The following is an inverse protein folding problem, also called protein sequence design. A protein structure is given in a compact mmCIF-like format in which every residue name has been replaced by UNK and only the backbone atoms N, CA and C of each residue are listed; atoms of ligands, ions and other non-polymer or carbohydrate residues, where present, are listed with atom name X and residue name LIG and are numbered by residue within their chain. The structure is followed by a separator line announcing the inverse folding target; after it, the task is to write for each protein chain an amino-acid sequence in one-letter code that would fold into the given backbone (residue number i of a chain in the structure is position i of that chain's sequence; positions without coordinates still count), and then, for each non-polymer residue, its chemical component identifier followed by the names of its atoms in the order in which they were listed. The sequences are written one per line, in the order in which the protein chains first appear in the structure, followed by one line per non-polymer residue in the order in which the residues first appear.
data_IF_418842617875
#
_entry.id   IF_418842617875
#
_cell.length_a   1.000
_cell.length_b   1.000
_cell.length_c   1.000
_cell.angle_alpha   90.00
_cell.angle_beta   90.00
_cell.angle_gamma   90.00
#
_symmetry.space_group_name_H-M   'P 1'
#
loop_
_entity.id
_entity.type
_entity.pdbx_description
1 polymer ?
#
# COMPACT_ATOMS: atom_id res chain seq x y z
N UNK A 1 -26.23 5.98 45.98
CA UNK A 1 -27.82 6.49 45.56
C UNK A 1 -27.99 5.89 44.31
N UNK A 2 -28.47 4.59 44.45
CA UNK A 2 -29.47 3.60 43.37
C UNK A 2 -30.60 4.66 42.23
N UNK A 3 -30.13 4.97 40.97
CA UNK A 3 -31.63 4.90 40.23
C UNK A 3 -31.60 3.89 39.10
N UNK A 4 -32.38 2.45 39.52
CA UNK A 4 -33.06 1.92 38.84
C UNK A 4 -34.84 1.71 38.20
N UNK A 5 -35.10 2.03 37.22
CA UNK A 5 -36.42 1.96 37.09
C UNK A 5 -37.01 2.30 36.42
N UNK A 6 -37.80 2.09 35.14
CA UNK A 6 -39.00 2.11 34.10
C UNK A 6 -38.70 2.58 32.67
N UNK A 7 -39.19 2.16 31.73
CA UNK A 7 -40.62 0.95 31.46
C UNK A 7 -40.48 0.42 30.39
N UNK A 8 -41.34 -0.76 30.79
CA UNK A 8 -41.71 -1.46 29.71
C UNK A 8 -43.07 -0.74 29.29
N UNK A 9 -42.82 -0.81 27.86
CA UNK A 9 -43.95 -0.38 27.03
C UNK A 9 -44.25 -1.88 25.69
N UNK A 10 -44.97 -2.76 25.57
CA UNK A 10 -45.20 -3.25 24.47
C UNK A 10 -45.50 -2.68 23.69
N UNK A 11 -45.44 -3.07 22.04
CA UNK A 11 -45.99 -2.37 20.62
C UNK A 11 -46.41 -3.75 20.11
N UNK A 12 -47.78 -3.88 20.22
CA UNK A 12 -48.48 -4.90 19.23
C UNK A 12 -47.96 -5.05 18.00
N UNK A 13 -47.65 -6.39 17.66
CA UNK A 13 -47.45 -6.42 16.39
C UNK A 13 -48.94 -6.86 15.57
N UNK A 14 -49.20 -5.93 14.50
CA UNK A 14 -49.98 -6.17 13.68
C UNK A 14 -49.65 -6.81 12.54
N UNK A 15 -50.41 -8.30 12.23
CA UNK A 15 -50.29 -8.56 11.26
C UNK A 15 -50.56 -8.15 10.00
N UNK A 16 -49.56 -7.95 9.13
CA UNK A 16 -49.52 -7.30 7.47
C UNK A 16 -50.10 -8.64 6.66
N UNK A 17 -51.04 -8.66 6.06
CA UNK A 17 -51.78 -9.70 4.76
C UNK A 17 -50.61 -9.47 3.83
N UNK A 18 -50.81 -11.58 3.12
CA UNK A 18 -49.73 -12.09 2.65
C UNK A 18 -49.98 -11.37 1.26
N UNK A 19 -48.85 -10.87 1.23
CA UNK A 19 -48.27 -10.19 -0.56
C UNK A 19 -47.91 -11.54 -1.62
N UNK A 20 -48.99 -11.78 -2.26
CA UNK A 20 -49.07 -12.96 -3.31
C UNK A 20 -49.10 -12.14 -4.78
N UNK A 21 -47.90 -11.82 -5.33
CA UNK A 21 -47.56 -11.94 -6.41
C UNK A 21 -46.35 -10.87 -6.78
N UNK A 22 -45.32 -10.62 -6.61
CA UNK A 22 -43.99 -10.33 -6.93
C UNK A 22 -43.27 -11.29 -7.39
N UNK A 23 -42.60 -11.25 -8.56
CA UNK A 23 -41.79 -12.46 -8.93
C UNK A 23 -40.65 -11.12 -9.10
N UNK A 24 -39.74 -11.69 -8.04
CA UNK A 24 -38.44 -11.41 -7.55
C UNK A 24 -37.54 -12.47 -8.91
N UNK A 25 -37.15 -11.47 -9.87
CA UNK A 25 -35.86 -12.22 -11.04
C UNK A 25 -35.14 -13.02 -9.98
N UNK A 26 -34.86 -14.05 -10.85
CA UNK A 26 -34.11 -14.85 -10.57
C UNK A 26 -32.62 -14.70 -10.08
N UNK A 27 -32.53 -14.27 -8.57
CA UNK A 27 -31.18 -14.47 -8.10
C UNK A 27 -30.34 -15.37 -8.22
N UNK A 28 -28.86 -15.21 -8.87
CA UNK A 28 -28.37 -15.72 -9.46
C UNK A 28 -27.39 -16.44 -8.21
N UNK A 29 -28.25 -17.56 -7.58
CA UNK A 29 -27.59 -18.72 -6.43
C UNK A 29 -26.76 -19.41 -7.66
N UNK A 30 -25.52 -19.27 -7.53
CA UNK A 30 -24.20 -19.84 -7.85
C UNK A 30 -24.61 -21.29 -7.34
N UNK A 31 -25.01 -21.91 -8.36
CA UNK A 31 -24.71 -23.40 -7.79
C UNK A 31 -23.64 -24.61 -7.10
N UNK A 32 -24.04 -25.53 -6.34
CA UNK A 32 -23.47 -25.64 -5.29
C UNK A 32 -22.20 -26.39 -6.11
N UNK A 33 -22.50 -26.86 -7.25
CA UNK A 33 -21.24 -27.42 -7.96
C UNK A 33 -20.23 -25.97 -8.42
N UNK A 34 -20.00 -24.59 -8.27
CA UNK A 34 -18.94 -23.93 -8.30
C UNK A 34 -18.16 -23.88 -7.03
N UNK A 35 -18.90 -23.95 -5.99
CA UNK A 35 -18.62 -23.82 -4.68
C UNK A 35 -17.14 -24.90 -4.38
N UNK A 36 -17.58 -26.41 -4.71
CA UNK A 36 -16.90 -27.54 -5.06
C UNK A 36 -15.57 -27.33 -5.86
N UNK A 37 -15.31 -26.07 -6.90
CA UNK A 37 -14.31 -25.67 -7.80
C UNK A 37 -13.03 -24.84 -6.82
N UNK A 38 -13.80 -24.33 -5.52
CA UNK A 38 -13.02 -23.32 -4.44
C UNK A 38 -12.30 -23.75 -3.65
N UNK A 39 -12.43 -25.29 -3.32
CA UNK A 39 -12.21 -25.86 -2.19
C UNK A 39 -10.38 -25.64 -2.26
N UNK A 40 -9.84 -25.67 -2.89
CA UNK A 40 -8.26 -25.21 -3.03
C UNK A 40 -7.44 -24.21 -3.81
N UNK A 41 -6.51 -24.36 -3.90
CA UNK A 41 -6.05 -22.46 -4.64
C UNK A 41 -4.79 -22.82 -5.05
N UNK A 42 -4.09 -22.26 -5.81
CA UNK A 42 -2.82 -22.34 -6.05
C UNK A 42 -2.05 -21.13 -5.14
N UNK A 43 -0.71 -21.46 -4.64
CA UNK A 43 -0.04 -20.14 -3.73
C UNK A 43 1.56 -20.11 -3.86
N UNK A 44 2.03 -19.00 -3.62
CA UNK A 44 3.31 -19.17 -3.46
C UNK A 44 3.56 -19.06 -1.68
N UNK A 45 3.85 -20.29 -1.26
CA UNK A 45 4.17 -20.33 0.40
C UNK A 45 5.42 -20.24 0.89
N UNK A 46 5.98 -19.50 1.59
CA UNK A 46 7.27 -19.48 2.40
C UNK A 46 7.27 -21.08 3.51
N UNK A 47 8.20 -21.58 2.93
CA UNK A 47 8.34 -22.72 3.73
C UNK A 47 9.57 -22.48 4.98
N UNK A 48 10.36 -21.66 4.97
CA UNK A 48 11.30 -21.60 5.60
C UNK A 48 11.96 -20.07 5.65
N UNK A 49 12.22 -19.20 6.55
CA UNK A 49 12.77 -18.12 6.37
C UNK A 49 14.45 -18.36 5.71
N UNK A 50 15.09 -17.00 4.76
CA UNK A 50 16.22 -17.30 4.28
C UNK A 50 16.09 -16.66 3.17
N UNK A 51 16.86 -17.34 1.80
CA UNK A 51 16.42 -16.94 0.29
C UNK A 51 15.59 -17.27 -0.05
N UNK A 52 15.04 -16.66 -1.48
CA UNK A 52 14.22 -16.30 -2.55
C UNK A 52 13.53 -18.06 -2.61
N UNK A 53 14.59 -18.80 -2.78
CA UNK A 53 14.27 -19.99 -3.32
C UNK A 53 13.60 -20.99 -2.27
N UNK A 54 12.98 -20.37 -1.18
CA UNK A 54 12.37 -20.92 0.43
C UNK A 54 10.48 -20.59 -0.29
N UNK A 55 10.59 -20.26 -1.13
CA UNK A 55 9.19 -20.05 -1.94
C UNK A 55 8.93 -21.24 -2.54
N UNK A 56 7.37 -22.24 -2.32
CA UNK A 56 7.18 -22.98 -2.72
C UNK A 56 5.65 -23.28 -3.62
N UNK A 57 5.72 -23.22 -4.97
CA UNK A 57 4.12 -23.42 -5.11
C UNK A 57 3.46 -24.81 -4.91
N UNK A 58 2.76 -24.34 -4.07
CA UNK A 58 1.50 -25.09 -3.70
C UNK A 58 0.33 -25.45 -3.68
N UNK A 59 -0.36 -26.39 -3.58
CA UNK A 59 -2.30 -26.23 -3.52
C UNK A 59 -2.61 -26.39 -1.74
N UNK A 60 -3.27 -25.51 -1.64
CA UNK A 60 -3.55 -24.90 -0.26
C UNK A 60 -5.05 -24.52 -0.23
N UNK A 61 -6.03 -25.05 0.69
CA UNK A 61 -7.19 -24.63 0.89
C UNK A 61 -7.41 -23.45 0.71
N UNK A 62 -8.58 -23.04 0.07
CA UNK A 62 -9.57 -21.43 0.27
C UNK A 62 -9.18 -21.06 1.45
N UNK A 63 -9.07 -19.72 1.65
CA UNK A 63 -9.78 -19.45 2.93
C UNK A 63 -10.82 -19.33 2.98
N UNK A 64 -11.73 -19.25 3.99
CA UNK A 64 -13.07 -19.53 4.57
C UNK A 64 -13.34 -17.71 4.75
N UNK A 65 -14.75 -17.12 4.16
CA UNK A 65 -15.25 -16.11 4.14
C UNK A 65 -15.58 -15.94 5.26
N UNK A 66 -15.61 -15.05 6.09
CA UNK A 66 -16.54 -14.68 7.25
C UNK A 66 -17.15 -13.28 6.86
N UNK A 67 -18.18 -13.26 8.13
CA UNK A 67 -19.51 -11.94 7.43
C UNK A 67 -19.00 -10.84 6.98
N UNK A 68 -17.99 -9.99 7.36
CA UNK A 68 -17.54 -8.88 6.87
C UNK A 68 -16.33 -8.36 5.97
N UNK A 69 -16.28 -9.70 5.64
CA UNK A 69 -15.10 -10.40 4.72
C UNK A 69 -15.65 -10.39 3.03
N UNK A 70 -14.39 -9.94 2.12
CA UNK A 70 -14.97 -10.52 0.27
C UNK A 70 -13.71 -11.44 0.15
N UNK A 71 -13.90 -12.26 -0.21
CA UNK A 71 -12.78 -13.04 -1.52
C UNK A 71 -12.87 -12.44 -2.33
N UNK A 72 -11.41 -12.33 -2.73
CA UNK A 72 -11.11 -11.87 -4.17
C UNK A 72 -10.48 -12.66 -4.80
N UNK A 73 -10.81 -12.83 -6.37
CA UNK A 73 -9.94 -13.72 -7.44
C UNK A 73 -8.68 -12.57 -7.42
N UNK A 74 -7.47 -12.45 -7.43
CA UNK A 74 -6.50 -11.91 -7.44
C UNK A 74 -5.67 -12.28 -8.77
N UNK A 75 -6.48 -11.20 -9.68
CA UNK A 75 -5.77 -10.51 -11.06
C UNK A 75 -4.18 -10.33 -11.08
N UNK A 76 -3.64 -9.49 -10.05
CA UNK A 76 -2.30 -9.06 -9.83
C UNK A 76 -2.03 -8.34 -8.57
N UNK A 77 -0.76 -8.88 -7.84
CA UNK A 77 -0.28 -7.95 -7.06
C UNK A 77 1.33 -7.38 -7.37
N UNK A 78 2.26 -7.08 -6.08
CA UNK A 78 3.06 -6.33 -6.58
C UNK A 78 3.63 -6.70 -5.48
N UNK A 79 5.55 -6.49 -5.44
CA UNK A 79 6.47 -7.06 -4.70
C UNK A 79 6.93 -5.67 -3.64
N UNK A 80 7.32 -6.14 -2.18
CA UNK A 80 7.61 -4.60 -1.56
C UNK A 80 8.84 -5.01 -0.96
N UNK A 81 9.53 -4.44 -0.27
CA UNK A 81 10.39 -4.30 0.44
C UNK A 81 10.33 -4.88 2.11
N UNK A 82 9.20 -4.85 2.36
CA UNK A 82 8.78 -5.49 3.65
C UNK A 82 8.10 -7.33 2.91
N UNK A 83 8.52 -7.42 2.34
CA UNK A 83 7.83 -9.27 1.85
C UNK A 83 8.87 -9.53 1.50
N UNK A 84 10.25 -8.78 1.14
CA UNK A 84 11.86 -10.07 1.10
C UNK A 84 12.22 -9.95 2.63
N UNK A 85 12.29 -8.67 3.21
CA UNK A 85 12.74 -8.86 4.64
C UNK A 85 11.97 -9.54 5.36
N UNK A 86 10.61 -9.77 5.59
CA UNK A 86 10.00 -10.88 6.36
C UNK A 86 9.74 -12.23 5.70
N UNK A 87 10.22 -12.14 4.23
CA UNK A 87 11.23 -13.33 4.20
C UNK A 87 12.57 -14.23 4.53
N UNK A 88 13.44 -12.91 4.30
CA UNK A 88 14.61 -13.40 5.11
C UNK A 88 14.61 -13.53 6.99
N UNK A 89 13.57 -12.95 7.84
CA UNK A 89 13.16 -13.41 9.34
C UNK A 89 13.60 -12.20 9.74
N UNK A 90 13.99 -10.67 9.50
CA UNK A 90 13.36 -9.53 10.13
C UNK A 90 12.64 -9.61 11.19
N UNK A 91 11.85 -9.97 10.57
CA UNK A 91 10.27 -10.20 11.37
C UNK A 91 10.08 -11.90 11.76
N UNK A 92 10.65 -12.53 11.85
CA UNK A 92 10.26 -13.80 12.55
C UNK A 92 9.46 -14.27 13.40
N UNK A 93 9.81 -13.12 14.46
CA UNK A 93 8.48 -13.26 16.11
C UNK A 93 7.04 -12.83 15.30
N UNK A 94 6.83 -11.87 13.90
CA UNK A 94 5.34 -11.85 13.56
C UNK A 94 4.71 -12.60 12.94
N UNK A 95 5.64 -13.73 12.00
CA UNK A 95 5.49 -14.76 11.39
C UNK A 95 5.49 -15.77 11.34
N UNK A 96 4.29 -16.74 11.02
CA UNK A 96 4.39 -18.04 11.66
C UNK A 96 4.50 -18.86 9.85
N UNK A 97 5.45 -20.08 10.69
CA UNK A 97 5.60 -20.18 8.77
C UNK A 97 4.87 -21.74 9.20
N UNK A 98 4.20 -22.82 7.51
CA UNK A 98 4.27 -22.04 6.39
C UNK A 98 3.47 -20.83 6.21
N UNK A 99 4.00 -19.71 5.57
CA UNK A 99 3.11 -18.40 5.59
C UNK A 99 2.89 -17.82 3.87
N UNK A 100 1.78 -17.79 3.84
CA UNK A 100 1.86 -16.96 1.83
C UNK A 100 1.56 -15.48 2.50
N UNK A 101 2.56 -14.93 1.85
CA UNK A 101 3.40 -13.26 1.55
C UNK A 101 2.62 -12.34 0.45
N UNK A 102 3.05 -11.33 0.49
CA UNK A 102 2.27 -10.27 -0.42
C UNK A 102 1.36 -9.15 0.13
N UNK A 103 1.58 -8.20 0.17
CA UNK A 103 0.95 -6.70 0.51
C UNK A 103 0.30 -5.93 -0.05
N UNK A 104 -0.04 -6.32 -1.56
CA UNK A 104 -0.70 -5.68 -2.39
C UNK A 104 -1.73 -6.53 -3.25
N UNK A 105 -3.05 -6.00 -3.38
CA UNK A 105 -3.66 -7.06 -4.35
C UNK A 105 -4.31 -5.92 -5.31
N UNK A 106 -5.47 -6.42 -6.77
CA UNK A 106 -6.13 -5.89 -7.42
C UNK A 106 -6.61 -7.77 -7.87
N UNK A 107 -7.92 -7.34 -7.86
CA UNK A 107 -8.94 -8.70 -8.34
C UNK A 107 -10.44 -8.29 -8.66
N UNK A 108 -10.69 -8.99 -8.62
CA UNK A 108 -12.34 -9.62 -8.86
C UNK A 108 -12.95 -9.68 -7.28
N UNK A 109 -13.96 -9.38 -7.27
CA UNK A 109 -14.40 -9.93 -5.92
C UNK A 109 -15.56 -11.22 -6.35
N UNK A 110 -15.00 -12.35 -5.88
CA UNK A 110 -15.85 -13.68 -6.18
C UNK A 110 -16.81 -14.14 -5.39
N UNK A 111 -16.90 -13.57 -3.76
CA UNK A 111 -17.64 -13.52 -2.63
C UNK A 111 -17.49 -12.62 -1.74
N UNK A 112 -18.99 -12.01 -0.79
CA UNK A 112 -19.28 -11.57 0.01
C UNK A 112 -19.79 -12.37 0.76
N UNK A 113 -19.18 -12.14 2.16
CA UNK A 113 -20.23 -12.26 3.63
C UNK A 113 -21.18 -11.36 3.52
N UNK A 114 -22.25 -12.02 4.75
CA UNK A 114 -23.28 -11.56 4.90
C UNK A 114 -23.46 -10.15 5.47
N UNK A 115 -22.47 -9.90 6.05
CA UNK A 115 -22.76 -8.27 6.54
C UNK A 115 -22.04 -7.24 6.03
N UNK A 116 -21.19 -7.87 4.31
CA UNK A 116 -21.15 -6.99 3.46
C UNK A 116 -21.66 -6.49 2.73
N UNK A 117 -22.51 -4.92 2.49
CA UNK A 117 -23.23 -4.04 1.95
C UNK A 117 -23.03 -3.27 0.92
N UNK A 118 -21.33 -2.85 1.05
CA UNK A 118 -20.49 -2.04 -0.05
C UNK A 118 -20.24 -2.48 -1.23
N UNK A 119 -20.07 -3.69 -1.29
CA UNK A 119 -19.87 -4.63 -2.17
C UNK A 119 -20.45 -5.65 -3.12
N UNK A 120 -20.18 -6.26 -4.37
CA UNK A 120 -20.65 -7.01 -4.96
C UNK A 120 -20.07 -7.91 -6.01
N UNK A 121 -20.29 -8.88 -6.08
CA UNK A 121 -19.40 -10.14 -7.10
C UNK A 121 -19.26 -9.69 -8.03
N UNK A 122 -18.41 -9.65 -9.09
CA UNK A 122 -18.22 -9.19 -9.79
C UNK A 122 -17.32 -7.86 -10.21
N UNK A 123 -17.34 -7.16 -8.86
CA UNK A 123 -16.73 -5.76 -8.68
C UNK A 123 -15.42 -5.91 -8.46
N UNK A 124 -14.84 -4.97 -9.75
CA UNK A 124 -12.99 -4.32 -9.35
C UNK A 124 -12.91 -4.16 -8.30
N UNK A 125 -12.04 -4.55 -7.40
CA UNK A 125 -11.17 -4.05 -6.21
C UNK A 125 -9.67 -3.70 -6.26
N UNK A 126 -9.10 -2.97 -5.29
CA UNK A 126 -7.47 -3.15 -4.86
C UNK A 126 -7.27 -2.63 -3.31
N UNK A 127 -6.55 -3.25 -2.95
CA UNK A 127 -6.41 -2.67 -1.33
C UNK A 127 -5.25 -3.34 -1.06
N UNK A 128 -4.45 -3.16 0.16
CA UNK A 128 -3.53 -3.86 0.51
C UNK A 128 -3.71 -4.99 1.77
N UNK A 129 -3.54 -5.65 1.98
CA UNK A 129 -3.58 -6.73 2.91
C UNK A 129 -2.71 -6.43 4.23
N UNK A 130 -3.13 -6.60 5.44
CA UNK A 130 -2.42 -6.34 6.53
C UNK A 130 -1.56 -6.98 6.61
N UNK A 131 -0.41 -5.89 6.74
CA UNK A 131 1.30 -6.57 6.84
C UNK A 131 1.25 -7.79 8.09
N UNK A 132 2.01 -8.47 8.36
CA UNK A 132 1.87 -9.68 9.14
C UNK A 132 0.30 -10.20 8.94
N UNK A 133 -0.32 -10.44 8.41
CA UNK A 133 -1.50 -11.06 8.54
C UNK A 133 -1.39 -12.30 8.31
N UNK A 134 -2.71 -13.23 8.74
CA UNK A 134 -2.40 -14.94 8.09
C UNK A 134 -2.49 -15.29 7.11
N UNK A 135 -2.75 -14.38 6.03
CA UNK A 135 -2.83 -14.81 4.55
C UNK A 135 -2.29 -13.60 3.75
N UNK A 136 -1.25 -13.78 2.80
CA UNK A 136 -0.74 -12.67 2.03
C UNK A 136 -1.32 -12.99 0.72
N UNK A 137 -1.14 -12.13 -0.40
CA UNK A 137 -1.23 -11.90 -1.73
C UNK A 137 -0.81 -12.50 -3.12
N UNK A 138 0.04 -13.94 -2.53
CA UNK A 138 0.57 -14.17 -3.39
C UNK A 138 0.03 -15.79 -3.88
N UNK A 139 -0.98 -15.67 -3.98
CA UNK A 139 -2.50 -16.77 -4.10
C UNK A 139 -3.15 -16.48 -5.45
N UNK A 140 -3.89 -17.48 -5.69
CA UNK A 140 -4.90 -16.99 -6.39
C UNK A 140 -6.57 -16.23 -5.97
N UNK A 141 -6.59 -16.60 -4.51
CA UNK A 141 -7.38 -16.17 -3.61
C UNK A 141 -6.76 -15.30 -2.09
N UNK A 142 -7.55 -14.34 -1.75
CA UNK A 142 -7.27 -13.69 -0.67
C UNK A 142 -8.49 -13.40 0.03
N UNK A 143 -8.55 -13.23 0.59
CA UNK A 143 -9.97 -13.10 1.61
C UNK A 143 -9.90 -11.36 2.58
N UNK A 144 -10.54 -10.27 2.40
CA UNK A 144 -10.25 -9.08 3.30
C UNK A 144 -11.00 -8.89 3.48
N UNK A 145 -10.99 -8.08 5.09
CA UNK A 145 -11.98 -7.39 5.47
C UNK A 145 -12.46 -6.32 4.56
N UNK A 146 -14.30 -5.84 4.38
CA UNK A 146 -14.43 -5.03 3.53
C UNK A 146 -14.38 -3.75 4.20
N UNK A 147 -13.74 -3.21 4.98
CA UNK A 147 -13.02 -2.47 5.41
C UNK A 147 -11.94 -1.36 4.96
N UNK A 148 -11.24 -2.85 4.44
CA UNK A 148 -9.45 -2.12 3.87
C UNK A 148 -9.37 -2.39 2.41
N UNK A 149 -10.88 -2.77 1.26
CA UNK A 149 -11.09 -2.59 0.12
C UNK A 149 -11.60 -1.66 -0.31
N UNK A 150 -11.19 -1.02 -1.52
CA UNK A 150 -11.69 0.08 -2.17
C UNK A 150 -11.81 -0.55 -3.63
N UNK A 151 -12.83 0.13 -4.22
CA UNK A 151 -12.89 0.04 -5.52
C UNK A 151 -11.88 -0.01 -6.70
N UNK A 152 -11.46 -0.37 -7.72
CA UNK A 152 -9.77 -0.11 -8.32
C UNK A 152 -10.79 1.01 -9.43
N UNK A 153 -9.74 1.85 -9.62
CA UNK A 153 -9.77 3.35 -10.19
C UNK A 153 -10.11 2.58 -11.65
N UNK A 154 -10.88 2.95 -12.44
CA UNK A 154 -11.77 2.99 -13.62
C UNK A 154 -10.94 3.25 -15.15
N UNK A 155 -9.96 4.02 -14.79
CA UNK A 155 -8.59 3.67 -16.33
C UNK A 155 -7.81 2.89 -15.52
N UNK A 156 -7.58 2.20 -14.76
CA UNK A 156 -6.43 1.52 -14.71
C UNK A 156 -7.05 -0.15 -15.06
N UNK A 157 -5.84 -0.82 -15.87
CA UNK A 157 -5.68 -2.41 -15.51
C UNK A 157 -5.91 -2.92 -14.09
N UNK A 158 -5.25 -4.29 -13.52
CA UNK A 158 -5.47 -4.84 -12.44
C UNK A 158 -3.69 -4.91 -12.16
N UNK A 159 -2.81 -5.12 -13.64
CA UNK A 159 -1.26 -4.99 -13.04
C UNK A 159 -0.81 -3.29 -13.14
N UNK A 160 -1.67 -2.34 -13.14
CA UNK A 160 -1.42 -1.19 -12.73
C UNK A 160 -2.22 -0.61 -11.45
N UNK A 161 -3.01 -1.21 -11.35
CA UNK A 161 -3.62 -1.30 -9.87
C UNK A 161 -3.16 -1.69 -8.59
N UNK A 162 -2.60 -2.83 -8.92
CA UNK A 162 -2.01 -3.66 -8.18
C UNK A 162 -0.56 -3.12 -7.46
N UNK A 163 -0.28 -1.92 -8.09
CA UNK A 163 1.48 -1.06 -8.31
C UNK A 163 1.08 -0.19 -6.72
N UNK A 164 -0.75 -0.14 -6.51
CA UNK A 164 -0.47 1.76 -5.79
C UNK A 164 -0.70 1.08 -3.93
N UNK A 165 -2.12 -0.17 -4.03
CA UNK A 165 -2.50 -0.13 -2.29
C UNK A 165 -1.41 0.17 -1.39
N UNK A 166 -0.32 -0.27 -1.25
CA UNK A 166 0.60 -0.49 0.12
C UNK A 166 1.58 1.20 -0.36
N UNK A 167 2.48 1.22 -1.73
CA UNK A 167 2.96 1.94 -2.41
C UNK A 167 2.56 3.51 -1.90
N UNK A 168 1.49 3.79 -2.61
CA UNK A 168 0.41 4.79 -2.52
C UNK A 168 -0.25 5.17 -1.58
N UNK A 169 -0.25 4.04 -0.46
CA UNK A 169 -0.87 4.47 0.48
C UNK A 169 0.03 4.64 1.96
N UNK A 170 1.07 4.43 1.73
CA UNK A 170 2.74 4.65 2.49
C UNK A 170 2.55 6.46 2.11
N UNK A 171 2.74 6.93 0.75
CA UNK A 171 3.35 7.80 0.25
C UNK A 171 1.90 8.83 0.50
N UNK A 172 0.76 8.16 0.72
CA UNK A 172 0.14 9.23 1.53
C UNK A 172 -0.15 9.53 2.95
N UNK A 173 0.31 8.31 3.72
CA UNK A 173 0.36 8.53 4.94
C UNK A 173 1.47 9.98 5.23
N UNK A 174 2.39 9.16 4.68
CA UNK A 174 4.07 9.86 4.76
C UNK A 174 3.55 11.45 4.30
N UNK A 175 3.09 11.71 3.34
CA UNK A 175 3.08 13.14 2.71
C UNK A 175 1.44 13.93 3.63
N UNK A 176 0.27 13.19 3.54
CA UNK A 176 -1.07 13.96 3.96
C UNK A 176 -1.12 13.41 5.17
N UNK A 177 -1.55 12.50 5.70
CA UNK A 177 -1.90 12.43 6.94
C UNK A 177 -0.79 12.44 8.10
N UNK A 178 0.31 12.46 8.21
CA UNK A 178 1.46 12.48 9.00
C UNK A 178 2.00 14.03 8.88
N UNK A 179 2.98 14.15 7.54
CA UNK A 179 3.72 15.06 7.00
C UNK A 179 2.55 16.36 7.06
N UNK A 180 1.45 16.06 7.10
CA UNK A 180 0.65 17.24 6.46
C UNK A 180 0.96 18.56 5.53
N UNK A 181 1.52 18.00 4.45
CA UNK A 181 1.60 19.12 3.36
C UNK A 181 0.66 20.06 2.69
N UNK A 182 1.33 21.50 2.92
CA UNK A 182 0.55 22.40 2.49
C UNK A 182 0.75 22.69 0.93
N UNK A 183 0.47 23.80 0.39
CA UNK A 183 0.13 24.21 -0.98
C UNK A 183 1.40 25.60 -0.68
N UNK A 184 2.07 25.25 -1.37
CA UNK A 184 3.30 26.03 -1.59
C UNK A 184 4.34 25.42 -0.63
N UNK A 185 4.25 24.61 -0.08
CA UNK A 185 5.57 24.02 0.80
C UNK A 185 6.61 23.52 0.13
N UNK A 186 7.57 23.28 1.02
CA UNK A 186 8.88 22.72 -0.17
C UNK A 186 8.56 21.38 0.49
N UNK A 187 9.02 19.85 -0.44
CA UNK A 187 9.54 18.56 0.21
C UNK A 187 10.37 18.09 -0.43
N UNK A 188 11.44 17.41 0.51
CA UNK A 188 12.48 16.81 -0.04
C UNK A 188 12.00 15.05 -0.18
N UNK A 189 12.04 14.69 -1.34
CA UNK A 189 11.70 12.82 -1.14
C UNK A 189 12.96 12.13 -1.37
N UNK A 190 13.31 11.18 -0.64
CA UNK A 190 14.33 10.34 -0.74
C UNK A 190 14.21 8.82 -1.98
N UNK A 191 15.13 8.56 -2.24
CA UNK A 191 14.74 7.29 -3.51
C UNK A 191 13.77 7.91 -4.68
N UNK A 192 13.40 9.00 -4.71
CA UNK A 192 12.26 9.24 -5.97
C UNK A 192 11.95 8.71 -7.45
N UNK A 193 12.64 7.37 -7.65
CA UNK A 193 12.57 6.72 -8.65
C UNK A 193 11.95 5.46 -8.34
N UNK A 194 11.99 4.82 -6.84
CA UNK A 194 11.37 4.09 -6.26
C UNK A 194 10.13 3.98 -6.47
N UNK A 195 9.71 2.66 -5.47
CA UNK A 195 7.89 2.37 -5.39
C UNK A 195 7.50 3.32 -4.77
N UNK A 196 7.62 3.97 -3.66
CA UNK A 196 6.84 4.69 -2.68
C UNK A 196 7.66 6.31 -3.44
N UNK A 197 8.23 6.64 -3.77
CA UNK A 197 9.33 7.69 -3.78
C UNK A 197 8.62 8.60 -5.41
N UNK A 198 8.47 7.68 -6.38
CA UNK A 198 7.81 7.66 -7.35
C UNK A 198 5.80 8.09 -7.38
N UNK A 199 5.60 7.69 -6.42
CA UNK A 199 3.98 8.29 -6.41
C UNK A 199 3.93 9.47 -5.37
N UNK A 200 5.00 9.46 -4.52
CA UNK A 200 5.31 10.40 -3.16
C UNK A 200 5.53 11.85 -4.05
N UNK A 201 6.39 11.88 -5.34
CA UNK A 201 6.83 12.72 -5.81
C UNK A 201 5.05 13.17 -6.90
N UNK A 202 4.85 12.17 -6.97
CA UNK A 202 3.58 13.19 -8.16
C UNK A 202 2.07 13.87 -7.01
N UNK A 203 2.34 12.94 -5.99
CA UNK A 203 1.35 12.89 -4.90
C UNK A 203 1.69 14.53 -4.73
N UNK A 204 3.13 14.72 -3.89
CA UNK A 204 3.03 15.96 -3.66
C UNK A 204 2.91 17.29 -4.82
N UNK A 205 3.31 17.18 -5.95
CA UNK A 205 2.97 17.45 -7.05
C UNK A 205 1.66 17.91 -6.91
N UNK A 206 0.53 16.99 -7.15
CA UNK A 206 -0.49 17.32 -7.10
C UNK A 206 -1.05 18.08 -5.84
N UNK A 207 -0.37 18.16 -4.91
CA UNK A 207 -0.68 18.73 -3.92
C UNK A 207 -0.45 20.44 -4.30
N UNK A 208 0.54 20.70 -4.79
CA UNK A 208 1.21 21.94 -5.12
C UNK A 208 2.35 22.14 -4.11
N UNK A 209 3.39 21.47 -3.74
CA UNK A 209 4.37 21.56 -3.55
C UNK A 209 5.69 21.67 -4.30
N UNK A 210 6.72 22.34 -3.86
CA UNK A 210 8.12 21.83 -4.76
C UNK A 210 8.85 21.04 -4.14
N UNK A 211 9.00 19.97 -5.40
CA UNK A 211 9.47 19.06 -4.95
C UNK A 211 11.18 18.67 -4.81
N UNK A 212 12.02 18.36 -4.31
CA UNK A 212 13.59 18.06 -4.31
C UNK A 212 13.31 16.74 -4.22
N UNK A 213 13.88 15.32 -5.09
CA UNK A 213 14.15 14.40 -5.41
C UNK A 213 15.34 13.38 -5.93
N UNK A 214 15.53 12.82 -4.59
CA UNK A 214 17.06 12.57 -4.85
C UNK A 214 16.93 11.21 -6.08
N UNK A 215 17.87 10.73 -6.48
CA UNK A 215 18.29 9.84 -7.41
C UNK A 215 19.37 9.22 -7.75
N UNK A 216 19.43 8.60 -8.93
CA UNK A 216 20.65 8.32 -9.67
C UNK A 216 20.76 8.72 -10.79
N UNK A 217 21.88 9.43 -11.25
CA UNK A 217 22.18 10.27 -12.76
C UNK A 217 20.82 9.53 -13.59
N UNK A 218 20.70 8.14 -14.04
CA UNK A 218 20.40 7.15 -15.15
C UNK A 218 18.43 7.81 -14.63
N UNK A 219 18.02 7.74 -13.28
CA UNK A 219 16.82 8.28 -13.49
C UNK A 219 16.51 9.48 -13.25
N UNK A 220 17.41 10.90 -13.54
CA UNK A 220 17.13 12.00 -13.34
C UNK A 220 15.84 12.47 -14.34
N UNK A 221 15.60 12.17 -15.79
CA UNK A 221 15.02 12.74 -16.68
C UNK A 221 13.52 11.96 -15.83
N UNK A 222 13.18 10.57 -16.19
CA UNK A 222 12.41 10.12 -15.07
C UNK A 222 11.65 10.82 -14.29
N UNK A 223 12.79 11.18 -13.14
CA UNK A 223 11.98 11.48 -11.83
C UNK A 223 11.62 13.23 -12.13
N UNK A 224 12.03 13.78 -13.07
CA UNK A 224 11.50 14.96 -13.43
C UNK A 224 10.40 15.09 -14.26
N UNK A 225 10.16 14.03 -14.99
CA UNK A 225 9.17 13.41 -15.72
C UNK A 225 8.05 13.44 -14.62
N UNK A 226 8.04 12.96 -13.65
CA UNK A 226 7.11 12.65 -12.64
C UNK A 226 6.46 14.23 -11.95
N UNK A 227 7.10 15.08 -12.07
CA UNK A 227 7.06 16.46 -11.99
C UNK A 227 7.90 16.84 -10.63
N UNK A 228 8.97 16.24 -10.05
CA UNK A 228 9.93 16.97 -9.48
C UNK A 228 10.65 18.33 -9.69
N UNK A 229 10.65 19.22 -9.32
CA UNK A 229 11.23 20.49 -9.57
C UNK A 229 12.57 20.59 -9.67
N UNK A 230 13.45 19.82 -8.68
CA UNK A 230 14.33 19.64 -8.36
C UNK A 230 14.74 18.45 -8.41
N UNK A 231 15.68 17.60 -9.46
CA UNK A 231 16.19 16.31 -9.33
C UNK A 231 17.56 16.70 -8.53
N UNK A 232 18.28 15.54 -7.66
CA UNK A 232 19.31 15.95 -6.86
C UNK A 232 20.19 13.83 -7.23
N UNK A 233 20.98 14.35 -7.89
CA UNK A 233 22.05 13.08 -8.39
C UNK A 233 23.29 12.50 -7.02
N UNK A 234 22.13 11.72 -6.02
CA UNK A 234 23.02 11.83 -4.40
C UNK A 234 24.24 10.78 -5.26
N UNK A 235 24.81 10.41 -5.66
CA UNK A 235 26.14 9.89 -6.06
C UNK A 235 26.95 10.73 -6.70
N UNK A 236 26.78 12.54 -7.06
CA UNK A 236 27.64 13.48 -7.40
C UNK A 236 27.26 14.52 -6.80
N UNK A 237 26.22 14.35 -6.38
CA UNK A 237 25.76 15.74 -5.58
C UNK A 237 25.75 15.68 -3.93
N UNK A 238 26.11 16.41 -3.25
CA UNK A 238 25.55 16.49 -2.39
C UNK A 238 24.08 17.05 -1.46
N UNK A 239 23.11 16.41 -1.50
CA UNK A 239 21.69 17.11 -1.21
C UNK A 239 21.60 17.98 -0.09
N UNK A 240 22.32 18.09 1.00
CA UNK A 240 22.61 18.83 1.99
C UNK A 240 22.55 20.43 1.61
N UNK A 241 24.08 19.44 0.96
CA UNK A 241 24.31 21.44 0.21
C UNK A 241 23.64 22.01 -0.94
N UNK A 242 23.11 20.96 -1.91
CA UNK A 242 22.27 21.39 -3.26
C UNK A 242 20.71 22.50 -1.93
N UNK A 243 20.28 21.47 -1.31
CA UNK A 243 19.34 22.42 -0.56
C UNK A 243 19.68 23.47 0.26
N UNK A 244 20.16 23.59 0.88
CA UNK A 244 21.19 24.68 1.64
C UNK A 244 21.05 26.03 0.27
N UNK A 245 21.84 25.72 -0.65
CA UNK A 245 22.15 27.13 -1.54
C UNK A 245 20.40 27.39 -2.48
N UNK A 246 19.72 26.06 -2.74
CA UNK A 246 18.66 26.67 -3.25
C UNK A 246 17.73 27.31 -2.17
N UNK A 247 17.75 27.24 -1.22
CA UNK A 247 16.99 27.37 -0.04
C UNK A 247 17.27 28.42 0.55
N UNK A 248 18.47 29.44 0.19
CA UNK A 248 19.37 29.84 1.02
C UNK A 248 19.67 29.80 2.92
N UNK A 249 19.95 28.52 2.92
CA UNK A 249 20.06 28.03 4.08
C UNK A 249 18.64 28.34 5.05
N UNK A 250 17.19 28.49 4.44
CA UNK A 250 16.25 27.86 5.33
C UNK A 250 15.96 26.70 5.39
N UNK A 251 16.26 25.78 4.46
CA UNK A 251 16.07 24.13 4.41
C UNK A 251 14.12 23.96 4.03
N UNK A 252 13.88 22.89 3.63
CA UNK A 252 12.80 22.46 3.54
C UNK A 252 11.58 22.41 4.50
N UNK A 253 9.85 22.33 4.21
CA UNK A 253 8.96 22.00 4.88
C UNK A 253 9.31 20.70 6.01
N UNK A 254 9.13 19.47 4.70
CA UNK A 254 8.90 18.08 4.92
C UNK A 254 10.39 17.77 4.37
N UNK A 255 10.60 16.21 4.86
CA UNK A 255 11.29 15.34 4.21
C UNK A 255 10.62 14.07 4.26
N UNK A 256 10.81 13.44 3.20
CA UNK A 256 10.13 11.88 3.41
C UNK A 256 11.59 11.03 3.21
N UNK A 257 11.62 10.64 4.15
CA UNK A 257 12.96 9.23 4.01
C UNK A 257 12.44 7.74 3.37
N UNK A 258 12.68 7.34 3.02
CA UNK A 258 12.59 6.19 2.32
C UNK A 258 13.89 5.50 2.70
N UNK A 259 14.88 6.30 3.00
CA UNK A 259 16.35 5.08 2.93
C UNK A 259 16.86 4.78 4.67
N UNK A 260 16.33 5.37 5.54
CA UNK A 260 16.94 5.53 6.77
C UNK A 260 18.57 5.60 6.90
N UNK A 261 18.71 4.87 7.94
CA UNK A 261 20.00 5.27 8.40
C UNK A 261 20.88 6.55 8.38
N UNK A 262 21.77 6.61 7.51
CA UNK A 262 22.31 8.73 7.73
C UNK A 262 22.03 9.20 7.20
N UNK A 263 20.76 8.93 6.25
CA UNK A 263 19.84 10.00 5.83
C UNK A 263 19.05 10.32 6.49
N UNK A 264 18.68 9.54 7.51
CA UNK A 264 17.52 10.69 8.56
C UNK A 264 18.42 11.36 9.04
N UNK A 265 19.61 11.36 9.58
CA UNK A 265 20.50 12.32 10.81
C UNK A 265 20.34 13.29 9.89
N UNK A 266 21.39 13.32 8.41
CA UNK A 266 21.44 14.21 7.50
C UNK A 266 20.56 15.06 7.09
N UNK A 267 19.49 14.69 7.12
CA UNK A 267 17.84 15.33 6.37
C UNK A 267 17.77 16.45 7.71
N UNK A 268 18.29 16.46 9.10
CA UNK A 268 17.94 16.74 10.17
C UNK A 268 18.45 18.28 9.72
N UNK A 269 19.31 18.49 9.21
CA UNK A 269 20.27 19.73 8.92
C UNK A 269 19.17 20.44 7.73
N UNK A 270 18.72 20.15 7.10
CA UNK A 270 18.07 20.91 6.18
C UNK A 270 17.10 21.00 6.04
N UNK A 271 16.02 20.32 6.91
CA UNK A 271 14.80 20.87 7.76
C UNK A 271 14.79 22.11 8.35
N UNK A 272 14.16 23.09 8.00
CA UNK A 272 13.91 24.59 8.28
C UNK A 272 13.18 24.15 9.76
N UNK A 273 13.17 25.15 10.77
CA UNK A 273 12.74 25.65 12.18
C UNK A 273 11.22 25.05 11.91
N UNK A 274 10.66 24.18 12.69
CA UNK A 274 9.25 23.58 13.11
C UNK A 274 8.84 22.80 11.60
N UNK A 275 9.43 22.40 10.71
CA UNK A 275 9.75 21.43 9.83
C UNK A 275 9.60 19.87 10.60
N UNK A 276 9.13 18.99 9.75
CA UNK A 276 8.24 17.56 9.46
C UNK A 276 9.46 17.00 8.88
N UNK A 277 9.91 15.43 9.33
CA UNK A 277 10.68 14.23 8.77
C UNK A 277 9.54 13.16 8.79
N UNK A 278 9.08 12.49 7.82
CA UNK A 278 8.57 11.39 7.82
C UNK A 278 9.77 10.04 7.60
N UNK A 279 9.70 8.94 8.27
CA UNK A 279 10.26 8.03 7.65
C UNK A 279 9.15 6.40 7.67
N UNK A 280 9.63 5.72 6.86
CA UNK A 280 9.63 4.24 6.77
C UNK A 280 10.34 3.66 6.50
N UNK A 281 11.37 3.14 7.28
CA UNK A 281 12.24 2.49 7.59
C UNK A 281 12.64 2.87 9.12
N UNK A 282 12.60 1.49 9.79
CA UNK A 282 12.94 0.65 11.09
C UNK A 282 14.79 1.87 11.48
N UNK A 283 14.72 2.33 12.16
CA UNK A 283 16.07 2.73 12.77
C UNK A 283 17.02 1.76 12.81
N UNK A 284 17.82 1.08 12.20
CA UNK A 284 18.77 0.36 12.41
C UNK A 284 20.20 0.82 13.12
N UNK A 285 20.20 2.33 13.32
CA UNK A 285 21.25 2.84 14.02
C UNK A 285 21.02 3.95 14.83
N UNK A 286 21.62 4.26 16.04
CA UNK A 286 20.95 5.66 16.94
C UNK A 286 21.03 6.67 15.82
N UNK A 287 19.75 7.41 16.48
CA UNK A 287 20.10 9.01 15.61
C UNK A 287 20.35 10.29 16.79
N UNK A 288 20.97 11.12 16.74
CA UNK A 288 21.51 12.35 17.38
C UNK A 288 20.02 13.23 17.11
N UNK A 289 19.31 13.05 17.96
CA UNK A 289 18.03 14.08 17.53
C UNK A 289 18.62 15.42 18.65
N UNK A 290 19.62 16.05 19.13
CA UNK A 290 19.75 17.41 19.43
C UNK A 290 19.36 18.24 18.31
N UNK A 291 19.90 18.30 16.89
CA UNK A 291 19.39 18.96 15.95
C UNK A 291 17.95 19.33 15.79
N UNK A 292 17.30 18.07 15.72
CA UNK A 292 15.74 18.38 16.00
C UNK A 292 15.49 18.66 16.95
N UNK A 293 15.81 18.81 17.91
CA UNK A 293 15.29 19.24 19.45
C UNK A 293 15.58 21.19 19.43
N UNK A 294 16.80 21.74 18.89
CA UNK A 294 16.99 22.60 18.82
C UNK A 294 16.25 23.36 17.38
N UNK A 295 15.55 22.50 16.48
CA UNK A 295 14.70 23.43 15.81
C UNK A 295 13.19 23.17 15.84
N UNK A 296 12.93 22.41 16.73
CA UNK A 296 11.62 22.20 17.50
C UNK A 296 10.86 21.24 16.11
N UNK A 297 11.66 20.04 15.74
CA UNK A 297 11.25 19.76 14.39
C UNK A 297 10.01 18.86 14.70
N UNK A 298 9.07 17.87 14.07
CA UNK A 298 8.16 16.90 14.24
C UNK A 298 8.81 15.33 13.35
N UNK A 299 9.11 14.26 14.15
CA UNK A 299 9.69 13.51 13.37
C UNK A 299 8.63 12.09 13.60
N UNK A 300 8.17 11.97 12.70
CA UNK A 300 6.98 10.21 11.99
C UNK A 300 8.12 9.21 11.48
N UNK A 301 7.93 7.81 12.61
CA UNK A 301 8.36 7.05 12.08
C UNK A 301 6.64 6.61 11.72
N UNK A 302 6.86 5.62 10.16
CA UNK A 302 5.38 5.54 9.17
C UNK A 302 5.43 4.15 9.62
N UNK A 303 4.50 3.54 9.94
CA UNK A 303 3.62 1.62 9.58
C UNK A 303 2.73 2.36 8.78
N UNK A 304 2.67 2.08 8.02
CA UNK A 304 1.19 2.70 7.12
C UNK A 304 0.06 1.80 7.53
N UNK A 305 -0.96 2.45 8.45
CA UNK A 305 -2.24 1.23 8.53
C UNK A 305 -3.15 0.91 7.24
N UNK A 306 -3.46 0.15 7.21
CA UNK A 306 -5.00 -0.30 5.96
C UNK A 306 -6.09 -0.31 6.08
N UNK A 307 -6.51 1.11 5.50
CA UNK A 307 -7.88 1.51 5.55
C UNK A 307 -8.23 2.14 4.23
N UNK A 308 -9.92 1.92 4.14
CA UNK A 308 -10.51 1.94 2.65
C UNK A 308 -10.04 3.95 2.24
N UNK A 309 -10.29 4.64 3.06
CA UNK A 309 -10.26 6.46 2.69
C UNK A 309 -9.24 6.39 1.96
N UNK A 310 -7.91 6.25 2.27
CA UNK A 310 -6.73 6.60 1.62
C UNK A 310 -6.61 6.04 -0.22
N UNK A 311 -7.04 4.92 -0.24
CA UNK A 311 -7.31 3.92 -1.43
C UNK A 311 -8.59 4.89 -2.17
N UNK A 312 -9.83 5.42 -1.57
CA UNK A 312 -10.45 5.87 -2.30
C UNK A 312 -10.30 7.29 -2.77
N UNK A 313 -9.16 8.09 -1.63
CA UNK A 313 -8.65 9.50 -1.97
C UNK A 313 -7.61 9.40 -3.01
N UNK A 314 -6.68 7.97 -3.55
CA UNK A 314 -5.75 7.98 -4.35
C UNK A 314 -6.48 7.72 -5.49
N UNK A 315 -7.54 7.32 -5.31
CA UNK A 315 -8.46 6.53 -7.00
C UNK A 315 -8.81 8.16 -7.39
N UNK A 316 -9.53 9.03 -6.73
CA UNK A 316 -9.80 10.19 -6.95
C UNK A 316 -8.96 11.10 -8.28
N UNK A 317 -7.64 11.05 -7.58
CA UNK A 317 -6.33 11.54 -8.04
C UNK A 317 -6.09 10.53 -9.42
N UNK A 318 -5.99 9.38 -9.15
CA UNK A 318 -5.69 8.58 -10.56
C UNK A 318 -6.79 9.06 -11.88
N UNK A 319 -7.75 8.77 -11.14
CA UNK A 319 -8.62 8.87 -12.16
C UNK A 319 -8.83 10.26 -12.68
N UNK A 320 -8.57 11.47 -12.04
CA UNK A 320 -8.09 12.52 -12.74
C UNK A 320 -6.92 12.80 -13.54
N UNK A 321 -5.81 11.94 -13.53
CA UNK A 321 -4.74 11.84 -14.58
C UNK A 321 -3.41 12.67 -13.70
N UNK A 322 -3.71 12.77 -12.27
CA UNK A 322 -2.92 13.56 -11.87
C UNK A 322 -1.90 12.61 -11.12
N UNK A 323 -1.92 11.33 -10.61
CA UNK A 323 -1.12 10.00 -10.22
C UNK A 323 -1.29 9.17 -11.52
N UNK A 324 -0.06 8.49 -11.89
CA UNK A 324 0.16 7.34 -12.75
C UNK A 324 0.81 6.20 -12.31
N UNK A 325 0.86 5.02 -12.51
CA UNK A 325 1.65 3.58 -12.01
C UNK A 325 2.84 3.77 -12.58
N UNK A 326 4.04 3.32 -11.95
CA UNK A 326 5.24 3.04 -12.16
C UNK A 326 5.60 2.02 -12.05
N UNK A 327 5.76 1.34 -13.18
CA UNK A 327 6.20 -0.37 -13.00
C UNK A 327 7.18 -0.72 -13.78
N UNK A 328 8.37 -1.32 -13.40
CA UNK A 328 9.53 -1.73 -13.27
C UNK A 328 9.33 -2.86 -14.19
N UNK A 329 8.83 -3.85 -14.00
CA UNK A 329 8.45 -4.97 -14.70
C UNK A 329 7.24 -5.87 -14.74
N UNK A 330 6.92 -6.43 -15.16
CA UNK A 330 5.59 -7.39 -14.92
C UNK A 330 6.42 -9.01 -15.25
N UNK A 331 6.47 -9.70 -14.36
CA UNK A 331 6.20 -11.34 -14.18
C UNK A 331 4.63 -11.83 -13.98
N UNK A 332 4.90 -13.54 -14.30
CA UNK A 332 3.99 -14.19 -13.82
C UNK A 332 4.16 -14.92 -12.49
N UNK A 333 2.92 -14.43 -11.37
CA UNK A 333 3.02 -15.13 -10.35
C UNK A 333 3.34 -16.08 -10.14
N UNK A 334 4.34 -16.99 -10.42
CA UNK A 334 4.82 -18.38 -10.47
C UNK A 334 6.24 -17.38 -10.07
N UNK A 335 6.70 -16.72 -10.81
CA UNK A 335 8.43 -16.08 -10.70
C UNK A 335 8.40 -15.45 -9.62
N UNK A 336 7.74 -15.69 -8.43
CA UNK A 336 8.01 -14.87 -6.92
C UNK A 336 9.25 -15.14 -6.86
N UNK A 337 10.08 -16.03 -6.65
CA UNK A 337 11.27 -15.60 -6.44
C UNK A 337 12.15 -15.14 -7.21
N UNK A 338 12.35 -14.95 -8.66
CA UNK A 338 12.86 -14.07 -9.42
C UNK A 338 12.68 -12.73 -9.05
N UNK A 339 11.24 -12.16 -9.02
CA UNK A 339 10.77 -10.43 -8.88
C UNK A 339 11.62 -10.28 -7.17
N UNK A 340 11.46 -11.11 -6.56
CA UNK A 340 11.90 -10.68 -4.96
C UNK A 340 14.18 -10.77 -4.75
N UNK A 341 14.63 -11.52 -5.85
CA UNK A 341 15.58 -10.75 -6.06
C UNK A 341 15.66 -10.13 -6.85
N UNK A 342 15.10 -10.11 -7.82
CA UNK A 342 15.28 -8.17 -8.46
C UNK A 342 15.02 -7.12 -7.95
N UNK A 343 14.07 -7.07 -6.41
CA UNK A 343 14.24 -6.67 -6.25
C UNK A 343 15.16 -5.87 -4.90
N UNK A 344 15.70 -6.84 -4.50
CA UNK A 344 16.78 -7.14 -3.26
C UNK A 344 18.17 -6.68 -4.31
N UNK A 345 18.57 -6.52 -5.28
CA UNK A 345 19.29 -6.75 -5.80
C UNK A 345 19.48 -4.88 -5.86
N UNK A 346 18.08 -4.27 -5.88
CA UNK A 346 18.02 -2.67 -6.37
C UNK A 346 17.88 -2.06 -7.27
N UNK A 347 17.65 -0.60 -7.81
CA UNK A 347 17.68 -0.24 -9.13
C UNK A 347 16.43 -0.29 -9.98
N UNK A 348 15.37 -0.82 -9.42
CA UNK A 348 14.14 -1.11 -9.91
C UNK A 348 13.36 0.60 -10.01
N UNK A 349 12.72 0.99 -10.88
CA UNK A 349 11.77 2.00 -11.26
C UNK A 349 10.43 1.62 -10.90
N UNK A 350 10.00 2.01 -10.00
CA UNK A 350 8.47 1.79 -9.10
C UNK A 350 8.57 0.63 -8.69
N UNK A 351 7.22 -0.14 -9.43
CA UNK A 351 6.83 -1.27 -9.14
C UNK A 351 7.13 -2.99 -9.78
N UNK A 352 7.59 -3.72 -8.86
CA UNK A 352 7.57 -5.11 -9.66
C UNK A 352 6.32 -5.81 -9.41
N UNK A 353 5.29 -6.28 -10.64
CA UNK A 353 4.06 -6.49 -10.53
C UNK A 353 4.14 -8.08 -11.09
N UNK A 354 3.48 -8.54 -10.17
CA UNK A 354 3.19 -10.21 -10.42
C UNK A 354 1.68 -10.54 -10.86
N UNK A 355 1.44 -10.85 -12.25
CA UNK A 355 0.27 -11.21 -12.91
C UNK A 355 -0.48 -12.67 -12.83
N UNK A 356 -1.45 -12.95 -12.23
CA UNK A 356 -2.31 -14.00 -12.35
C UNK A 356 -2.49 -14.46 -14.23
N UNK A 357 -2.60 -15.37 -14.66
CA UNK A 357 -3.38 -15.43 -16.07
C UNK A 357 -5.08 -15.65 -15.86
N UNK A 358 -5.65 -15.21 -16.40
CA UNK A 358 -7.04 -15.80 -16.21
C UNK A 358 -7.16 -16.98 -16.93
N UNK A 359 -7.73 -17.52 -16.30
CA UNK A 359 -8.06 -19.40 -16.40
C UNK A 359 -8.98 -19.70 -17.51
#
# INVERSE_FOLDING_TARGET
MSFAQAATGYCEVRELPPLSGIEIPSLFILHQGDLAQMESMKAAVLTAFGDAEKFEIQTVPTPTLKANQVLVRVCATSINPIDYQTRRGDYKELVRLPAILGVDVSGVIEAIGEAVTDFKVGDNVYYSPQIFGEFGSYAQYHVADAAIVALKPANLSHIEAASFPLAGGTAWDCLVTRGNLQVGETVLIHAGAGGVGSIAVQLAKAIGAYVFATCSSRNRDFVTALGADRVIDYKNEDYVEVIRQETNGLGVDLVLDTIGKETIQRSLDIIRPFGRLTSIVDIAIPQSLLEAWGKNLTIHFVFSPQYRAKLEALTKLIERHQLRPVIDSVLSWDRVVLAHQRLEQGGTRGKIVLKFTEN
#
